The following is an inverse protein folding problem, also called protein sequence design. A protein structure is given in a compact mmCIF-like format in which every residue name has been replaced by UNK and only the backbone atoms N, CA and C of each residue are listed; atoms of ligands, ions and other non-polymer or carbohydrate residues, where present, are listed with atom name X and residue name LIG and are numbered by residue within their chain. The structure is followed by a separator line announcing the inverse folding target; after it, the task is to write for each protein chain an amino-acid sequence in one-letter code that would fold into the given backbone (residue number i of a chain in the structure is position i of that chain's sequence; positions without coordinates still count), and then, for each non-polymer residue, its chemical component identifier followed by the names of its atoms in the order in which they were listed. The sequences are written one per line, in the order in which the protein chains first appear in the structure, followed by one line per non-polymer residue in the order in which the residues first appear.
data_IF_192530043116
#
_entry.id   IF_192530043116
#
_cell.length_a   1.000
_cell.length_b   1.000
_cell.length_c   1.000
_cell.angle_alpha   90.00
_cell.angle_beta   90.00
_cell.angle_gamma   90.00
#
_symmetry.space_group_name_H-M   'P 1'
#
loop_
_entity.id
_entity.type
_entity.pdbx_description
1 polymer ?
#
# COMPACT_ATOMS: atom_id res chain seq x y z
N UNK A 1 -23.44 -37.05 6.77
CA UNK A 1 -23.41 -35.63 7.73
C UNK A 1 -22.21 -35.83 9.27
N UNK A 2 -21.45 -34.92 9.11
CA UNK A 2 -20.47 -35.03 10.40
C UNK A 2 -20.16 -33.93 11.11
N UNK A 3 -20.87 -33.58 12.47
CA UNK A 3 -20.88 -32.66 13.15
C UNK A 3 -19.52 -32.69 13.62
N UNK A 4 -19.21 -31.09 14.10
CA UNK A 4 -17.71 -30.82 14.31
C UNK A 4 -18.08 -30.43 15.96
N UNK A 5 -17.14 -31.80 16.82
CA UNK A 5 -17.23 -31.73 17.99
C UNK A 5 -16.21 -30.28 18.39
N UNK A 6 -16.63 -29.07 18.73
CA UNK A 6 -15.86 -27.88 19.65
C UNK A 6 -14.84 -29.32 20.56
N UNK A 7 -13.53 -28.54 20.03
CA UNK A 7 -12.57 -28.76 21.00
C UNK A 7 -11.64 -28.08 20.98
N UNK A 8 -10.98 -27.51 22.12
CA UNK A 8 -9.64 -26.98 22.56
C UNK A 8 -8.99 -25.78 22.27
N UNK A 9 -9.31 -24.41 23.07
CA UNK A 9 -8.47 -23.63 23.15
C UNK A 9 -7.24 -23.78 23.35
N UNK A 10 -6.53 -23.73 22.21
CA UNK A 10 -4.93 -23.45 22.15
C UNK A 10 -4.35 -23.73 21.36
N UNK A 11 -3.91 -22.27 20.13
CA UNK A 11 -2.89 -22.27 19.15
C UNK A 11 -3.47 -21.76 18.14
N UNK A 12 -3.49 -20.20 17.89
CA UNK A 12 -3.74 -19.63 16.73
C UNK A 12 -4.38 -19.80 15.26
N UNK A 13 -5.67 -19.71 15.81
CA UNK A 13 -6.87 -19.63 14.72
C UNK A 13 -6.69 -19.35 13.36
N UNK A 14 -6.43 -20.45 12.63
CA UNK A 14 -6.23 -20.61 11.48
C UNK A 14 -7.43 -20.01 10.88
N UNK A 15 -8.93 -19.46 10.99
CA UNK A 15 -9.65 -18.64 10.09
C UNK A 15 -8.94 -17.43 10.18
N UNK A 16 -8.22 -16.65 10.69
CA UNK A 16 -7.70 -14.94 10.63
C UNK A 16 -6.77 -15.02 9.15
N UNK A 17 -7.04 -16.01 8.45
CA UNK A 17 -5.95 -15.92 6.97
C UNK A 17 -7.34 -15.80 5.76
N UNK A 18 -8.36 -15.91 6.37
CA UNK A 18 -9.63 -15.96 5.03
C UNK A 18 -9.74 -14.85 4.98
N UNK A 19 -10.22 -14.07 5.61
CA UNK A 19 -10.23 -12.11 5.91
C UNK A 19 -9.08 -11.61 5.25
N UNK A 20 -7.94 -11.73 4.82
CA UNK A 20 -7.13 -10.77 4.18
C UNK A 20 -7.05 -11.36 2.76
N UNK A 21 -7.63 -12.49 2.70
CA UNK A 21 -7.66 -12.86 1.19
C UNK A 21 -8.78 -12.00 0.09
N UNK A 22 -9.84 -11.91 1.22
CA UNK A 22 -10.70 -11.32 1.03
C UNK A 22 -10.99 -9.96 0.73
N UNK A 23 -10.15 -9.35 1.41
CA UNK A 23 -9.56 -8.23 1.11
C UNK A 23 -8.67 -7.65 -0.27
N UNK A 24 -7.76 -8.74 0.00
CA UNK A 24 -6.85 -8.62 -1.60
C UNK A 24 -7.81 -8.67 -2.97
N UNK A 25 -9.45 -9.61 -2.58
CA UNK A 25 -10.09 -10.39 -3.81
C UNK A 25 -11.16 -9.42 -4.57
N UNK A 26 -11.34 -8.64 -2.87
CA UNK A 26 -12.68 -7.84 -3.40
C UNK A 26 -12.52 -6.49 -3.59
N UNK A 27 -11.22 -5.72 -3.73
CA UNK A 27 -10.65 -4.64 -3.96
C UNK A 27 -11.17 -4.02 -3.08
N UNK A 28 -11.55 -3.61 -1.95
CA UNK A 28 -11.92 -2.65 -0.65
C UNK A 28 -10.61 -2.11 -0.80
N UNK A 29 -10.57 -0.36 -0.49
CA UNK A 29 -10.06 0.37 0.07
C UNK A 29 -8.92 0.08 1.19
N UNK A 30 -7.61 -0.23 1.49
CA UNK A 30 -6.80 -0.31 2.55
C UNK A 30 -7.35 0.02 3.51
N UNK A 31 -6.92 0.17 4.89
CA UNK A 31 -6.96 0.66 5.97
C UNK A 31 -5.50 0.96 6.07
N UNK A 32 -5.28 2.63 5.84
CA UNK A 32 -3.35 2.50 5.65
C UNK A 32 -3.07 2.82 4.16
N UNK A 33 -4.06 3.07 3.08
CA UNK A 33 -3.47 3.18 2.03
C UNK A 33 -1.98 4.10 1.50
N UNK A 34 -0.74 3.14 0.99
CA UNK A 34 0.36 4.06 0.65
C UNK A 34 -0.30 5.21 -0.40
N UNK A 35 0.72 6.20 -0.78
CA UNK A 35 0.15 6.92 -1.46
C UNK A 35 1.28 6.76 -2.46
N UNK A 36 1.34 6.83 -4.00
CA UNK A 36 2.20 6.65 -4.72
C UNK A 36 2.39 7.74 -6.01
N UNK A 37 3.50 7.78 -5.92
CA UNK A 37 4.17 9.35 -7.28
C UNK A 37 3.61 8.64 -8.56
N UNK A 38 2.60 9.46 -9.44
CA UNK A 38 2.52 9.15 -10.71
C UNK A 38 3.29 9.57 -11.65
N UNK A 39 4.32 10.49 -11.43
CA UNK A 39 5.29 11.15 -11.99
C UNK A 39 6.68 10.58 -11.35
N UNK A 40 7.89 10.93 -12.22
CA UNK A 40 8.86 10.51 -11.71
C UNK A 40 9.63 12.35 -11.77
N UNK A 41 10.49 12.53 -10.62
CA UNK A 41 11.15 14.06 -10.35
C UNK A 41 11.77 13.70 -8.98
N UNK A 42 11.33 14.51 -8.11
CA UNK A 42 12.29 14.87 -7.00
C UNK A 42 10.90 15.54 -6.02
N UNK A 43 11.35 15.23 -5.11
CA UNK A 43 10.48 15.47 -3.61
C UNK A 43 10.87 17.17 -3.18
N UNK A 44 10.24 17.91 -3.43
CA UNK A 44 10.48 19.70 -3.63
C UNK A 44 9.96 19.54 -1.91
N UNK A 45 8.73 19.42 -1.45
CA UNK A 45 8.18 19.80 -0.18
C UNK A 45 7.68 18.60 0.43
N UNK A 46 7.35 18.62 1.73
CA UNK A 46 6.15 18.10 2.41
C UNK A 46 5.94 18.91 3.90
N UNK A 47 4.37 18.88 3.56
CA UNK A 47 4.08 20.01 4.32
C UNK A 47 2.50 19.01 5.18
N UNK A 48 1.92 19.55 6.43
CA UNK A 48 1.01 19.44 6.87
C UNK A 48 -0.07 20.51 6.26
N UNK A 49 -0.96 19.65 5.49
CA UNK A 49 -2.51 20.28 5.22
C UNK A 49 -3.61 20.57 6.93
N UNK A 50 -4.49 20.84 6.33
CA UNK A 50 -5.49 21.41 6.57
C UNK A 50 -6.16 19.35 7.20
N UNK A 51 -6.82 19.59 8.25
CA UNK A 51 -7.69 18.23 8.14
C UNK A 51 -6.18 16.71 9.01
N UNK A 52 -5.15 16.96 9.38
CA UNK A 52 -4.57 16.46 9.63
C UNK A 52 -4.20 15.42 8.79
N UNK A 53 -4.07 16.11 7.50
CA UNK A 53 -3.38 14.98 6.11
C UNK A 53 -1.95 15.69 5.84
N UNK A 54 -1.01 14.79 5.73
CA UNK A 54 0.45 15.29 4.54
C UNK A 54 0.11 15.61 3.39
N UNK A 55 0.48 16.20 3.06
CA UNK A 55 1.14 17.21 1.34
C UNK A 55 2.42 16.83 0.98
N UNK A 56 2.85 16.12 0.13
CA UNK A 56 3.66 15.77 -0.87
C UNK A 56 4.31 15.93 -1.94
N UNK A 57 4.96 17.13 -2.34
CA UNK A 57 4.78 17.80 -3.43
C UNK A 57 6.04 16.95 -4.36
N UNK A 58 5.53 16.41 -5.52
CA UNK A 58 6.85 16.22 -6.26
C UNK A 58 7.22 16.74 -7.28
N UNK A 59 8.43 17.27 -7.64
CA UNK A 59 8.53 18.27 -9.37
C UNK A 59 9.06 17.30 -9.87
N UNK A 60 8.48 16.71 -11.16
CA UNK A 60 9.17 16.74 -12.19
C UNK A 60 9.36 17.65 -13.42
N UNK A 61 10.56 16.84 -14.16
CA UNK A 61 11.00 17.69 -15.37
C UNK A 61 9.87 18.65 -16.23
N UNK A 62 8.57 18.22 -16.12
CA UNK A 62 7.74 19.23 -16.95
C UNK A 62 6.60 19.18 -16.04
N UNK A 63 5.93 19.03 -14.88
CA UNK A 63 5.10 18.76 -14.67
C UNK A 63 5.41 18.84 -12.53
N UNK A 64 4.65 19.47 -12.10
CA UNK A 64 4.79 19.79 -10.13
C UNK A 64 3.26 18.81 -9.65
N UNK A 65 3.18 17.84 -9.16
CA UNK A 65 2.26 17.41 -8.65
C UNK A 65 2.25 17.12 -7.01
N UNK A 66 1.11 17.68 -6.44
CA UNK A 66 1.14 16.93 -4.96
C UNK A 66 0.03 16.42 -4.88
N UNK A 67 0.39 15.31 -3.39
CA UNK A 67 0.06 14.07 -3.61
C UNK A 67 -0.87 14.31 -1.39
N UNK A 68 -1.86 13.79 -1.57
CA UNK A 68 -2.16 13.87 0.17
C UNK A 68 -2.54 12.40 0.66
N UNK A 69 -1.82 12.15 1.96
CA UNK A 69 -1.53 11.27 2.66
C UNK A 69 -2.16 12.17 4.01
N UNK A 70 -3.14 10.43 4.26
CA UNK A 70 -3.34 10.64 5.56
C UNK A 70 -2.32 10.80 6.58
N UNK A 71 -2.56 11.52 7.60
CA UNK A 71 -1.76 12.24 8.61
C UNK A 71 -1.22 11.49 9.85
N UNK A 72 -2.03 9.70 10.12
CA UNK A 72 -1.65 8.54 10.43
C UNK A 72 -0.36 7.62 10.05
N UNK A 73 -0.39 8.68 8.49
CA UNK A 73 0.46 7.31 7.54
C UNK A 73 2.35 7.85 7.41
N UNK A 74 3.15 6.85 8.04
CA UNK A 74 4.62 7.39 8.17
C UNK A 74 4.87 7.96 6.29
N UNK A 75 5.51 8.84 6.58
CA UNK A 75 6.50 9.14 5.11
C UNK A 75 7.64 8.39 4.71
N UNK A 76 8.13 7.52 4.08
CA UNK A 76 9.15 6.85 3.79
C UNK A 76 9.99 7.79 3.02
N UNK A 77 10.39 8.69 2.01
CA UNK A 77 10.77 9.87 1.05
C UNK A 77 10.99 10.63 2.25
N UNK A 78 12.56 11.32 1.50
CA UNK A 78 12.79 13.02 2.22
C UNK A 78 13.16 13.85 1.29
N UNK A 79 12.82 14.82 1.32
CA UNK A 79 13.29 16.57 0.83
C UNK A 79 14.57 16.00 -0.04
N UNK A 80 14.43 16.36 -1.58
CA UNK A 80 15.49 15.99 -2.16
C UNK A 80 15.75 15.08 -2.60
N UNK A 81 14.82 13.53 -2.73
CA UNK A 81 15.30 12.56 -2.72
C UNK A 81 14.34 12.02 -4.40
N UNK A 82 15.24 11.83 -5.31
CA UNK A 82 14.93 10.96 -6.35
C UNK A 82 13.67 10.10 -6.35
N UNK A 83 12.53 10.17 -7.16
CA UNK A 83 11.22 9.53 -7.16
C UNK A 83 11.15 8.96 -8.60
N UNK A 84 10.47 7.47 -8.93
CA UNK A 84 10.15 7.03 -10.33
C UNK A 84 8.78 6.65 -10.11
N UNK A 85 8.56 6.64 -11.29
CA UNK A 85 6.55 6.73 -11.45
C UNK A 85 6.52 5.19 -10.76
N UNK A 86 5.11 5.36 -10.05
CA UNK A 86 4.71 3.96 -9.15
C UNK A 86 5.27 3.87 -7.83
N UNK A 87 6.37 4.48 -7.50
CA UNK A 87 7.48 4.80 -6.37
C UNK A 87 6.52 5.18 -5.07
N UNK A 88 6.38 4.39 -4.25
CA UNK A 88 6.03 4.55 -2.90
C UNK A 88 6.23 5.79 -1.91
N UNK A 89 5.73 6.39 -1.74
CA UNK A 89 5.77 7.80 -0.47
C UNK A 89 5.31 7.69 0.53
N UNK A 90 4.34 7.10 1.44
CA UNK A 90 3.96 6.32 2.34
C UNK A 90 4.16 5.16 2.92
N UNK A 91 4.48 4.91 3.74
CA UNK A 91 4.16 2.97 4.60
C UNK A 91 2.56 2.99 4.79
N UNK A 92 2.32 1.89 4.15
CA UNK A 92 1.07 1.34 3.85
C UNK A 92 0.87 0.16 2.87
N UNK A 93 -0.49 -0.05 2.38
CA UNK A 93 -0.52 -1.17 1.07
C UNK A 93 -1.45 -0.50 -0.11
N UNK A 94 -0.40 -0.52 -1.06
CA UNK A 94 -0.80 0.18 -2.56
C UNK A 94 -2.16 -0.21 -2.50
N UNK A 95 -3.20 0.10 -3.28
CA UNK A 95 -4.42 -0.17 -3.70
C UNK A 95 -3.99 -0.82 -5.32
N UNK A 96 -4.27 -1.71 -5.76
CA UNK A 96 -3.95 -2.74 -7.05
C UNK A 96 -4.50 -1.85 -8.71
N UNK A 97 -5.57 -1.31 -8.44
CA UNK A 97 -6.28 -0.58 -9.23
C UNK A 97 -5.54 0.55 -9.67
N UNK A 98 -4.42 1.61 -8.23
CA UNK A 98 -4.35 2.66 -8.87
C UNK A 98 -2.86 2.35 -9.69
N UNK A 99 -2.39 1.30 -8.64
CA UNK A 99 -0.93 0.61 -9.35
C UNK A 99 -1.20 0.53 -10.59
N UNK A 100 -2.51 -0.40 -10.80
CA UNK A 100 -2.12 -0.78 -12.54
C UNK A 100 -2.39 0.53 -13.16
N UNK A 101 -2.84 1.56 -12.78
CA UNK A 101 -3.11 2.80 -14.00
C UNK A 101 -1.31 2.97 -14.33
N UNK A 102 -0.75 3.47 -12.95
CA UNK A 102 0.41 4.25 -12.78
C UNK A 102 1.74 2.87 -13.24
N UNK A 103 1.86 2.04 -12.97
CA UNK A 103 2.90 1.46 -12.93
C UNK A 103 2.78 0.40 -14.52
N UNK A 104 1.38 -0.62 -14.36
CA UNK A 104 0.96 -0.86 -15.61
C UNK A 104 0.83 -2.28 -14.94
N UNK A 105 0.77 -3.24 -15.92
CA UNK A 105 -0.08 -4.84 -15.67
C UNK A 105 1.00 -5.83 -15.29
N UNK A 106 2.58 -5.30 -15.81
CA UNK A 106 3.65 -6.50 -15.06
C UNK A 106 4.37 -6.03 -13.55
N UNK A 107 4.49 -4.99 -13.66
CA UNK A 107 4.52 -4.08 -11.96
C UNK A 107 3.70 -5.15 -11.19
N UNK A 108 2.21 -4.76 -11.63
CA UNK A 108 0.73 -4.93 -10.48
C UNK A 108 1.42 -6.42 -10.56
N UNK A 109 1.65 -7.04 -11.59
CA UNK A 109 1.58 -8.47 -10.93
C UNK A 109 3.05 -9.28 -10.44
N UNK A 110 4.01 -8.38 -10.25
CA UNK A 110 5.25 -9.33 -9.53
C UNK A 110 4.39 -8.29 -8.11
N UNK A 111 3.99 -7.09 -8.09
CA UNK A 111 3.81 -6.37 -6.58
C UNK A 111 3.20 -7.43 -5.87
N UNK A 112 1.75 -7.97 -6.46
CA UNK A 112 0.47 -8.57 -6.29
C UNK A 112 1.39 -10.39 -5.35
N UNK A 113 1.98 -10.91 -6.55
CA UNK A 113 3.34 -12.09 -6.53
C UNK A 113 4.16 -11.55 -4.97
N UNK A 114 4.75 -10.52 -4.83
CA UNK A 114 5.44 -10.07 -4.07
C UNK A 114 4.66 -9.90 -2.94
N UNK A 115 3.50 -9.77 -2.11
CA UNK A 115 2.73 -9.75 -1.59
C UNK A 115 2.08 -10.83 -0.98
N UNK A 116 1.61 -11.70 -1.81
CA UNK A 116 1.11 -13.04 -1.64
C UNK A 116 2.41 -13.99 -0.78
N UNK A 117 3.65 -14.01 -1.70
CA UNK A 117 4.72 -14.55 -1.20
C UNK A 117 5.38 -14.07 0.53
N UNK A 118 5.29 -13.01 0.76
CA UNK A 118 5.45 -12.40 1.90
C UNK A 118 4.54 -13.15 2.85
N UNK A 119 3.15 -13.27 2.39
CA UNK A 119 2.27 -13.86 3.23
C UNK A 119 2.63 -15.18 3.11
N UNK A 120 2.99 -16.23 2.75
CA UNK A 120 3.03 -17.62 2.81
C UNK A 120 5.00 -17.53 3.80
N UNK A 121 5.54 -16.82 3.69
CA UNK A 121 7.41 -16.85 3.75
C UNK A 121 6.64 -16.79 5.48
N UNK A 122 5.55 -15.96 6.14
CA UNK A 122 5.54 -15.46 7.23
C UNK A 122 4.67 -16.44 8.34
N UNK A 123 4.92 -17.82 7.63
CA UNK A 123 4.16 -18.49 8.33
C UNK A 123 4.55 -20.35 8.22
N UNK A 124 5.88 -20.33 8.28
CA UNK A 124 6.82 -21.03 8.50
C UNK A 124 7.77 -20.79 9.56
#
# INVERSE_FOLDING_TARGET
MRTFHTGGVAGSDITQGLPRIQEIFEARNPKGQAVITEIEGVVEDIKLAKDRQQEIVVKGANETRSYLASGTSRIIVEIGQPVQRGEVLTEGSIEPKNYLSVAGLNATESYLLKKYKKFTVCKV
#
